data_IF_440510708935
#
_entry.id   IF_440510708935
#
_cell.length_a   1.000
_cell.length_b   1.000
_cell.length_c   1.000
_cell.angle_alpha   90.00
_cell.angle_beta   90.00
_cell.angle_gamma   90.00
#
_symmetry.space_group_name_H-M   'P 1'
#
loop_
_entity.id
_entity.type
_entity.pdbx_description
1 polymer ?
#
# COMPACT_ATOMS: atom_id res chain seq x y z
N UNK A 1 -14.29 17.41 24.94
CA UNK A 1 -13.33 17.78 22.96
C UNK A 1 -13.58 16.36 22.30
N UNK A 2 -14.30 16.46 21.32
CA UNK A 2 -13.90 15.08 20.60
C UNK A 2 -12.67 15.40 19.82
N UNK A 3 -11.64 14.45 19.97
CA UNK A 3 -10.06 15.08 18.60
C UNK A 3 -10.96 14.42 17.47
N UNK A 4 -10.62 15.58 16.94
CA UNK A 4 -10.61 15.36 15.72
C UNK A 4 -9.73 14.67 15.31
N UNK A 5 -10.54 13.68 14.52
CA UNK A 5 -9.49 11.60 14.09
C UNK A 5 -8.59 12.64 12.63
N UNK A 6 -7.15 13.01 12.65
CA UNK A 6 -6.54 13.48 11.45
C UNK A 6 -6.79 12.00 10.49
N UNK A 7 -7.68 11.78 9.30
CA UNK A 7 -7.37 11.17 8.90
C UNK A 7 -6.43 10.90 8.04
N UNK A 8 -5.60 9.87 7.92
CA UNK A 8 -4.02 10.12 7.50
C UNK A 8 -4.55 9.55 5.61
N UNK A 9 -4.05 9.72 4.82
CA UNK A 9 -4.21 9.25 3.45
C UNK A 9 -3.52 7.44 3.43
N UNK A 10 -2.50 7.21 4.60
CA UNK A 10 -2.49 5.62 4.42
C UNK A 10 -3.47 4.95 4.89
N UNK A 11 -3.99 5.31 5.99
CA UNK A 11 -4.94 4.84 7.13
C UNK A 11 -6.21 4.64 5.78
N UNK A 12 -6.66 5.58 5.01
CA UNK A 12 -7.73 5.41 3.53
C UNK A 12 -6.79 4.34 2.82
N UNK A 13 -6.12 4.24 1.99
CA UNK A 13 -5.45 3.26 1.41
C UNK A 13 -5.22 2.27 2.00
N UNK A 14 -5.11 1.58 3.07
CA UNK A 14 -4.80 0.25 4.13
C UNK A 14 -6.14 -0.37 4.41
N UNK A 15 -7.18 0.73 4.30
CA UNK A 15 -8.79 0.62 5.13
C UNK A 15 -9.69 0.54 4.19
N UNK A 16 -9.29 1.13 2.75
CA UNK A 16 -10.38 1.18 1.59
C UNK A 16 -10.12 1.06 -0.13
N UNK A 17 -8.37 0.87 -0.10
CA UNK A 17 -8.05 0.74 -1.25
C UNK A 17 -7.42 -0.89 -1.32
N UNK A 18 -6.69 -0.91 -0.43
CA UNK A 18 -6.02 -2.03 -0.46
C UNK A 18 -6.73 -3.47 -0.93
N UNK A 19 -8.06 -3.69 0.00
CA UNK A 19 -9.29 -4.60 -0.66
C UNK A 19 -9.85 -4.89 -1.27
N UNK A 20 -9.95 -3.48 -2.21
CA UNK A 20 -10.09 -3.77 -3.64
C UNK A 20 -8.70 -3.95 -4.79
N UNK A 21 -7.85 -3.20 -4.62
CA UNK A 21 -6.60 -4.00 -5.57
C UNK A 21 -6.08 -5.06 -4.93
N UNK A 22 -6.43 -6.06 -4.14
CA UNK A 22 -5.73 -7.04 -3.86
C UNK A 22 -6.10 -8.48 -4.55
N UNK A 23 -5.91 -9.12 -5.56
CA UNK A 23 -6.40 -10.05 -6.08
C UNK A 23 -6.35 -11.33 -5.41
N UNK A 24 -6.70 -12.55 -5.67
CA UNK A 24 -6.71 -14.36 -5.27
C UNK A 24 -5.34 -14.34 -4.92
N UNK A 25 -4.39 -13.73 -6.32
CA UNK A 25 -2.92 -13.92 -6.65
C UNK A 25 -2.17 -12.45 -6.43
N UNK A 26 -0.63 -12.50 -6.60
CA UNK A 26 -0.11 -11.38 -6.99
C UNK A 26 -0.09 -10.89 -8.40
N UNK A 27 -0.24 -12.05 -9.63
CA UNK A 27 -0.60 -11.38 -10.76
C UNK A 27 -2.26 -10.85 -10.81
N UNK A 28 -2.93 -11.30 -10.51
CA UNK A 28 -4.16 -10.76 -10.10
C UNK A 28 -4.31 -8.97 -9.25
N UNK A 29 -3.55 -10.00 -8.48
CA UNK A 29 -3.01 -7.94 -7.61
C UNK A 29 -2.89 -7.19 -8.84
N UNK A 30 -1.66 -6.99 -9.31
CA UNK A 30 -0.75 -6.37 -10.49
C UNK A 30 -2.17 -6.31 -11.74
N UNK A 31 -2.78 -7.00 -12.03
CA UNK A 31 -3.62 -7.03 -13.11
C UNK A 31 -5.06 -5.80 -12.92
N UNK A 32 -5.25 -6.11 -11.47
CA UNK A 32 -6.18 -5.18 -10.94
C UNK A 32 -6.24 -3.32 -10.73
N UNK A 33 -4.55 -3.80 -10.46
CA UNK A 33 -4.13 -2.22 -10.34
C UNK A 33 -3.24 -1.44 -11.32
N UNK A 34 -2.92 -2.18 -12.25
CA UNK A 34 -3.11 -1.69 -13.33
C UNK A 34 -3.76 -1.49 -14.75
N UNK A 35 -5.11 -1.67 -14.49
CA UNK A 35 -6.11 -1.83 -14.77
C UNK A 35 -7.26 -0.64 -14.37
N UNK A 36 -6.82 -0.03 -12.72
CA UNK A 36 -7.52 0.83 -11.65
C UNK A 36 -6.90 2.56 -12.33
N UNK A 37 -7.70 3.35 -12.59
CA UNK A 37 -7.68 4.54 -12.74
C UNK A 37 -7.12 5.41 -12.09
N UNK A 38 -6.12 5.90 -12.48
CA UNK A 38 -5.60 7.66 -11.01
C UNK A 38 -6.77 8.20 -11.08
N UNK A 39 -8.06 8.25 -11.43
CA UNK A 39 -9.04 9.05 -11.05
C UNK A 39 -10.24 8.42 -10.27
N UNK A 40 -10.09 7.09 -10.13
CA UNK A 40 -11.07 6.35 -8.81
C UNK A 40 -10.28 6.55 -8.22
N UNK A 41 -8.82 6.82 -7.91
CA UNK A 41 -7.85 7.17 -6.41
C UNK A 41 -8.47 8.45 -5.92
N UNK A 42 -8.34 9.67 -6.71
CA UNK A 42 -9.01 10.76 -6.72
C UNK A 42 -10.26 11.03 -6.15
N UNK A 43 -11.35 10.43 -6.66
CA UNK A 43 -12.73 10.40 -6.87
C UNK A 43 -12.95 9.89 -4.98
N UNK A 44 -12.35 8.70 -4.64
CA UNK A 44 -12.57 7.90 -3.45
C UNK A 44 -11.59 8.85 -2.27
N UNK A 45 -10.62 9.48 -2.86
CA UNK A 45 -10.02 10.37 -1.87
C UNK A 45 -10.79 11.48 -1.40
N UNK A 46 -11.22 12.15 -2.91
CA UNK A 46 -12.53 13.36 -2.13
C UNK A 46 -14.03 12.92 -1.66
N UNK A 47 -14.28 11.46 -2.14
CA UNK A 47 -15.47 11.35 -0.91
C UNK A 47 -15.58 11.38 0.05
N UNK A 48 -13.87 10.79 0.94
CA UNK A 48 -13.40 11.03 2.06
C UNK A 48 -13.51 11.62 3.02
N UNK A 49 -13.36 13.70 1.95
CA UNK A 49 -13.42 14.92 2.21
C UNK A 49 -11.76 15.17 2.65
N UNK A 50 -10.78 13.98 1.78
CA UNK A 50 -9.16 14.33 1.84
C UNK A 50 -9.19 16.01 1.07
N UNK A 51 -7.74 16.46 2.19
CA UNK A 51 -7.41 17.47 1.59
C UNK A 51 -6.02 17.55 0.09
N UNK A 52 -6.16 18.59 -0.50
CA UNK A 52 -5.98 18.17 -1.65
C UNK A 52 -4.59 17.59 -1.78
N UNK A 53 -3.38 17.73 -0.72
CA UNK A 53 -2.24 17.37 -0.35
C UNK A 53 -2.28 15.92 -0.10
N UNK A 54 -3.23 15.39 0.54
CA UNK A 54 -3.67 14.10 0.98
C UNK A 54 -3.87 13.48 -0.27
N UNK A 55 -4.73 14.34 -1.27
CA UNK A 55 -5.33 13.42 -2.29
C UNK A 55 -3.93 13.34 -3.30
N UNK A 56 -2.99 14.68 -3.27
CA UNK A 56 -1.77 13.95 -4.21
C UNK A 56 -0.92 12.85 -3.30
N UNK A 57 -1.04 12.84 -2.27
CA UNK A 57 -0.10 11.91 -1.17
C UNK A 57 -0.56 10.20 -1.93
N UNK A 58 -2.19 10.14 -2.00
CA UNK A 58 -2.97 9.26 -2.10
C UNK A 58 -2.46 8.35 -3.88
N UNK A 59 -2.71 9.82 -4.59
CA UNK A 59 -2.19 9.36 -5.86
C UNK A 59 -0.58 8.83 -6.38
N UNK A 60 -0.14 10.34 -5.59
CA UNK A 60 1.43 10.06 -5.97
C UNK A 60 2.20 9.17 -5.19
N UNK A 61 1.87 8.30 -4.07
CA UNK A 61 2.77 7.18 -3.28
C UNK A 61 1.29 6.16 -3.71
N UNK A 62 0.74 6.12 -4.68
CA UNK A 62 0.04 5.15 -4.98
C UNK A 62 0.70 3.79 -5.51
N UNK A 63 1.81 3.96 -5.86
CA UNK A 63 3.04 3.03 -6.52
C UNK A 63 3.47 2.26 -5.37
N UNK A 64 4.06 3.00 -3.99
CA UNK A 64 4.77 2.37 -2.79
C UNK A 64 3.66 1.55 -2.07
N UNK A 65 2.35 1.99 -1.75
CA UNK A 65 1.23 1.18 -0.98
C UNK A 65 1.25 0.24 -1.72
N UNK A 66 0.99 0.11 -3.43
CA UNK A 66 1.03 -1.35 -4.56
C UNK A 66 1.92 -2.17 -3.98
N UNK A 67 3.41 -1.37 -4.07
CA UNK A 67 4.48 -2.76 -3.76
C UNK A 67 4.39 -2.99 -2.74
N UNK A 68 3.89 -2.22 -1.32
CA UNK A 68 3.92 -2.86 -0.49
C UNK A 68 2.73 -3.98 -0.25
N UNK A 69 1.59 -3.81 -0.77
CA UNK A 69 0.22 -4.55 -1.26
C UNK A 69 1.26 -6.10 -1.45
N UNK A 70 1.79 -5.93 -2.62
CA UNK A 70 2.08 -6.98 -3.53
C UNK A 70 3.11 -7.72 -3.41
N UNK A 71 4.05 -7.53 -2.22
CA UNK A 71 5.10 -7.99 -1.98
C UNK A 71 4.39 -9.01 -0.02
N UNK A 72 3.62 -8.36 0.39
CA UNK A 72 2.85 -8.97 1.59
C UNK A 72 1.93 -10.14 1.00
N UNK A 73 1.47 -9.78 -0.53
CA UNK A 73 0.43 -10.80 -1.17
C UNK A 73 1.80 -12.19 -1.73
N UNK A 74 2.78 -11.65 -2.32
CA UNK A 74 3.88 -12.79 -2.73
C UNK A 74 4.19 -13.59 -1.28
N UNK A 75 4.42 -12.73 -0.16
CA UNK A 75 4.97 -13.62 0.91
C UNK A 75 3.46 -14.94 1.55
N UNK A 76 2.76 -14.33 1.29
CA UNK A 76 1.23 -15.01 1.58
C UNK A 76 1.40 -16.12 0.91
N UNK A 77 0.87 -16.10 -0.72
CA UNK A 77 1.06 -17.35 -1.71
C UNK A 77 1.98 -18.20 -1.25
N UNK A 78 3.12 -18.05 -1.13
CA UNK A 78 4.35 -18.38 -0.66
C UNK A 78 4.45 -19.29 0.34
N UNK A 79 3.60 -18.88 1.28
CA UNK A 79 3.49 -19.34 3.14
C UNK A 79 4.86 -18.77 3.44
N UNK A 80 5.57 -17.66 3.34
CA UNK A 80 6.36 -17.04 3.73
C UNK A 80 6.07 -16.23 5.04
N UNK A 81 4.96 -16.03 5.26
CA UNK A 81 5.12 -15.21 6.74
C UNK A 81 5.57 -14.83 7.58
N UNK A 82 5.71 -16.62 8.38
CA UNK A 82 6.28 -16.91 9.95
C UNK A 82 8.15 -16.55 9.13
N UNK A 83 8.63 -15.86 8.08
CA UNK A 83 9.92 -15.53 7.69
C UNK A 83 10.05 -14.39 7.35
N UNK A 84 9.50 -13.70 6.47
CA UNK A 84 9.72 -12.43 6.22
C UNK A 84 8.47 -11.87 6.27
N UNK A 85 8.49 -10.51 6.86
CA UNK A 85 7.37 -9.21 6.37
C UNK A 85 7.77 -8.33 5.73
N UNK A 86 6.66 -7.41 5.07
CA UNK A 86 7.22 -5.95 4.73
C UNK A 86 6.42 -4.84 6.43
N UNK A 87 7.81 -3.96 6.24
CA UNK A 87 7.55 -2.87 7.70
C UNK A 87 7.40 -1.65 7.13
N UNK A 88 8.07 -1.64 5.63
CA UNK A 88 7.95 -0.03 5.21
C UNK A 88 8.14 -0.52 3.56
N UNK A 89 7.35 -0.06 3.26
CA UNK A 89 8.03 0.68 1.69
C UNK A 89 8.00 2.11 2.13
N UNK A 90 9.20 2.45 0.61
CA UNK A 90 9.26 3.96 0.25
C UNK A 90 9.75 4.31 -0.84
N UNK A 91 9.19 5.40 -1.54
CA UNK A 91 9.88 5.93 -2.71
C UNK A 91 10.28 7.35 -2.73
N UNK A 92 11.68 6.95 -2.38
CA UNK A 92 12.68 8.35 -2.71
C UNK A 92 12.14 8.73 -4.30
N UNK A 93 12.01 10.41 -4.13
CA UNK A 93 12.11 11.06 -5.14
C UNK A 93 13.55 10.72 -6.37
N UNK A 94 14.83 10.46 -5.68
CA UNK A 94 16.13 10.36 -6.30
C UNK A 94 16.29 9.01 -6.84
N UNK A 95 15.72 8.25 -6.54
CA UNK A 95 15.61 6.58 -7.08
C UNK A 95 14.24 5.72 -7.19
N UNK A 96 13.54 6.29 -8.26
CA UNK A 96 12.66 5.24 -8.58
C UNK A 96 12.61 3.70 -8.50
N UNK A 97 11.91 3.16 -7.48
CA UNK A 97 11.94 1.92 -6.90
C UNK A 97 12.87 1.02 -6.42
N UNK A 98 14.25 1.78 -5.90
CA UNK A 98 15.46 1.63 -5.57
C UNK A 98 15.79 1.23 -4.19
N UNK A 99 14.81 2.13 -3.15
CA UNK A 99 14.75 1.01 -1.45
C UNK A 99 13.42 0.82 -1.04
N UNK A 100 14.28 -0.65 -1.01
CA UNK A 100 12.79 -1.70 -0.59
C UNK A 100 13.44 -2.23 0.75
N UNK A 101 13.19 -1.99 1.62
CA UNK A 101 13.69 -2.97 2.92
C UNK A 101 13.06 -3.97 3.52
N UNK A 102 13.20 -5.22 2.48
CA UNK A 102 12.16 -6.45 3.37
C UNK A 102 12.92 -7.16 4.83
N UNK A 103 12.34 -7.42 5.75
CA UNK A 103 12.96 -7.61 7.25
C UNK A 103 12.37 -9.07 7.05
N UNK A 104 13.36 -9.70 8.19
CA UNK A 104 12.60 -11.06 8.49
C UNK A 104 12.59 -10.83 9.66
N UNK A 105 11.84 -12.00 10.05
CA UNK A 105 11.19 -12.14 11.57
C UNK A 105 11.77 -12.81 12.30
N UNK A 106 12.43 -11.80 13.60
CA UNK A 106 13.29 -12.40 13.95
C UNK A 106 12.42 -13.73 15.51
N UNK A 107 11.82 -14.37 14.67
CA UNK A 107 11.17 -15.35 15.96
C UNK A 107 11.93 -16.65 15.34
N UNK A 108 13.01 -16.69 14.26
CA UNK A 108 13.93 -18.03 14.58
C UNK A 108 15.09 -17.50 15.25
N UNK A 109 15.28 -18.01 16.43
CA UNK A 109 16.42 -18.33 17.05
C UNK A 109 17.23 -19.76 16.38
N UNK A 110 18.26 -19.41 16.08
CA UNK A 110 19.19 -20.32 15.59
C UNK A 110 19.18 -21.60 17.13
#
# INVERSE_FOLDING_TARGET
>A
MKKKVKINAKDIFDKKFSKNLTGKSSEETIDIFCNTDNNYFANLAKKHKLEERQIASVVGFKDEFFVELLINQIIKENKLENRFYCKKVTANQTSGLLSRSIKLNNAEKY
#
